data_IF_532939265618
#
_entry.id   IF_532939265618
#
_cell.length_a   1.000
_cell.length_b   1.000
_cell.length_c   1.000
_cell.angle_alpha   90.00
_cell.angle_beta   90.00
_cell.angle_gamma   90.00
#
_symmetry.space_group_name_H-M   'P 1'
#
loop_
_entity.id
_entity.type
_entity.pdbx_description
1 polymer ?
#
# COMPACT_ATOMS: atom_id res chain seq x y z
N UNK A 1 11.16 63.63 -7.54
CA UNK A 1 10.73 62.20 -8.63
C UNK A 1 11.36 61.53 -7.98
N UNK A 2 10.29 60.52 -7.67
CA UNK A 2 10.64 59.43 -7.17
C UNK A 2 10.67 57.89 -7.37
N UNK A 3 11.31 57.25 -7.38
CA UNK A 3 11.51 56.08 -8.09
C UNK A 3 11.36 55.27 -7.40
N UNK A 4 10.35 53.83 -7.77
CA UNK A 4 9.91 53.10 -7.29
C UNK A 4 10.23 51.91 -7.93
N UNK A 5 11.07 51.13 -6.91
CA UNK A 5 11.71 49.36 -7.58
C UNK A 5 10.71 48.46 -6.65
N UNK A 6 10.15 48.07 -7.75
CA UNK A 6 8.94 46.63 -7.12
C UNK A 6 9.87 45.38 -7.04
N UNK A 7 10.69 45.04 -6.36
CA UNK A 7 11.32 43.82 -6.35
C UNK A 7 10.31 42.15 -6.37
N UNK A 8 10.20 41.92 -7.37
CA UNK A 8 9.86 40.83 -7.33
C UNK A 8 10.64 39.36 -6.19
N UNK A 9 10.07 39.05 -6.00
CA UNK A 9 10.85 37.93 -4.87
C UNK A 9 10.07 36.61 -5.61
N UNK A 10 10.40 35.85 -6.30
CA UNK A 10 10.08 34.57 -6.52
C UNK A 10 9.76 33.12 -5.24
N UNK A 11 8.98 32.85 -4.72
CA UNK A 11 8.90 31.87 -4.11
C UNK A 11 8.92 30.67 -4.38
N UNK A 12 10.09 30.00 -4.37
CA UNK A 12 10.03 28.58 -4.53
C UNK A 12 9.59 27.69 -3.26
N UNK A 13 8.11 27.24 -3.58
CA UNK A 13 7.42 26.53 -2.67
C UNK A 13 8.19 24.81 -2.64
N UNK A 14 8.89 24.83 -1.63
CA UNK A 14 9.88 23.24 -1.78
C UNK A 14 8.46 22.52 -1.11
N UNK A 15 8.35 21.58 -2.10
CA UNK A 15 7.66 20.20 -1.47
C UNK A 15 7.98 19.12 -0.44
N UNK A 16 7.68 19.43 0.55
CA UNK A 16 8.72 18.92 1.54
C UNK A 16 8.45 17.01 1.34
N UNK A 17 9.07 16.18 0.43
CA UNK A 17 8.78 14.53 0.43
C UNK A 17 8.42 14.53 1.90
N UNK A 18 7.57 14.06 2.24
CA UNK A 18 6.94 13.70 3.34
C UNK A 18 8.31 12.38 4.41
N UNK A 19 8.99 12.51 4.76
CA UNK A 19 9.65 11.37 4.55
C UNK A 19 8.77 9.52 5.38
N UNK A 20 8.61 9.27 3.94
CA UNK A 20 8.26 7.77 4.23
C UNK A 20 8.30 7.32 5.34
N UNK A 21 7.45 7.17 6.27
CA UNK A 21 7.56 6.46 7.79
C UNK A 21 8.56 5.09 7.28
N UNK A 22 9.63 4.45 7.28
CA UNK A 22 9.95 3.53 7.52
C UNK A 22 9.09 2.52 8.07
N UNK A 23 8.50 1.81 7.31
CA UNK A 23 7.93 0.86 8.73
C UNK A 23 8.61 -0.04 9.20
N UNK A 24 8.89 0.62 10.60
CA UNK A 24 9.23 0.14 11.75
C UNK A 24 8.80 -1.69 11.58
N UNK A 25 9.94 -2.62 11.82
CA UNK A 25 9.04 -3.77 11.50
C UNK A 25 7.88 -4.21 12.77
N UNK A 26 6.91 -3.51 13.35
CA UNK A 26 5.76 -3.43 13.54
C UNK A 26 5.49 -4.82 13.37
N UNK A 27 4.33 -5.28 14.25
CA UNK A 27 4.00 -6.93 14.16
C UNK A 27 2.82 -6.50 13.22
N UNK A 28 2.99 -6.82 12.27
CA UNK A 28 1.90 -7.14 10.80
C UNK A 28 0.82 -7.89 11.52
N UNK A 29 -0.65 -7.04 11.42
CA UNK A 29 -1.56 -7.91 11.69
C UNK A 29 -1.74 -9.12 10.02
N UNK A 30 -1.95 -10.33 10.30
CA UNK A 30 -2.39 -11.38 9.05
C UNK A 30 -3.55 -12.03 9.72
N UNK A 31 -4.57 -11.83 8.75
CA UNK A 31 -5.68 -11.96 8.78
C UNK A 31 -5.73 -13.27 7.89
N UNK A 32 -6.19 -14.38 7.85
CA UNK A 32 -6.19 -15.26 6.96
C UNK A 32 -7.16 -16.03 6.68
N UNK A 33 -7.44 -16.34 5.63
CA UNK A 33 -8.54 -17.21 4.37
C UNK A 33 -9.82 -15.99 4.57
N UNK A 34 -9.91 -14.77 4.39
CA UNK A 34 -10.81 -13.95 4.42
C UNK A 34 -11.78 -13.81 3.26
N UNK A 35 -12.92 -14.50 3.27
CA UNK A 35 -14.05 -14.82 2.08
C UNK A 35 -14.25 -13.16 1.64
N UNK A 36 -13.64 -13.35 0.87
CA UNK A 36 -14.28 -11.69 -0.21
C UNK A 36 -15.42 -11.43 -1.34
N UNK A 37 -15.93 -12.97 -1.79
CA UNK A 37 -16.92 -13.44 -2.72
C UNK A 37 -17.10 -14.77 -2.29
N UNK A 38 -18.50 -14.85 -2.30
CA UNK A 38 -19.53 -16.04 -2.79
C UNK A 38 -19.13 -15.90 -4.03
N UNK A 39 -19.21 -17.73 -4.86
CA UNK A 39 -19.43 -17.54 -6.55
C UNK A 39 -19.74 -18.81 -6.73
N UNK A 40 -20.78 -19.38 -7.00
CA UNK A 40 -21.11 -20.59 -7.22
C UNK A 40 -20.99 -21.86 -6.08
N UNK A 41 -21.09 -21.17 -4.93
CA UNK A 41 -20.83 -22.32 -4.21
C UNK A 41 -19.39 -21.90 -3.39
N UNK A 42 -18.59 -21.62 -4.05
CA UNK A 42 -17.65 -21.26 -4.20
C UNK A 42 -16.73 -20.43 -3.09
N UNK A 43 -16.02 -20.05 -1.99
CA UNK A 43 -15.68 -19.18 -1.46
C UNK A 43 -14.69 -18.71 -2.31
N UNK A 44 -14.28 -17.62 -2.55
CA UNK A 44 -13.25 -17.22 -3.05
C UNK A 44 -12.26 -16.09 -1.40
N UNK A 45 -11.17 -16.78 -1.36
CA UNK A 45 -10.45 -16.11 -0.20
C UNK A 45 -8.72 -15.45 -0.35
N UNK A 46 -8.79 -15.13 0.34
CA UNK A 46 -7.01 -14.11 0.39
C UNK A 46 -6.69 -14.29 2.11
N UNK A 47 -5.59 -14.11 1.86
CA UNK A 47 -4.74 -13.43 3.37
C UNK A 47 -4.47 -12.11 3.18
N UNK A 48 -4.92 -11.38 3.97
CA UNK A 48 -4.47 -10.05 4.12
C UNK A 48 -3.62 -9.57 5.34
N UNK A 49 -2.25 -8.82 4.57
CA UNK A 49 -1.22 -8.27 5.53
C UNK A 49 -1.47 -6.88 5.73
N UNK A 50 -1.81 -6.19 7.16
CA UNK A 50 -1.78 -5.08 7.37
C UNK A 50 -1.02 -4.46 7.82
N UNK A 51 -0.68 -3.07 7.79
CA UNK A 51 0.62 -2.69 8.28
C UNK A 51 -0.01 -2.16 9.77
N UNK A 52 1.04 -2.08 11.03
CA UNK A 52 0.72 -1.09 11.73
C UNK A 52 -0.28 -0.05 12.31
N UNK A 53 -1.27 0.55 12.88
CA UNK A 53 -1.48 1.52 13.01
C UNK A 53 -2.63 1.63 12.17
N UNK A 54 -3.96 2.70 12.44
CA UNK A 54 -4.51 3.20 11.83
C UNK A 54 -4.71 3.95 10.44
N UNK A 55 -5.67 4.00 9.71
CA UNK A 55 -5.45 5.42 8.51
C UNK A 55 -5.89 4.49 7.24
N UNK A 56 -5.16 5.38 6.09
CA UNK A 56 -5.96 4.92 4.20
C UNK A 56 -4.95 4.82 4.34
N UNK A 57 -4.11 3.46 3.72
CA UNK A 57 -2.92 2.65 3.12
C UNK A 57 -3.48 2.31 1.67
N UNK A 58 -2.53 3.22 1.04
CA UNK A 58 -2.43 1.94 -0.70
C UNK A 58 -2.69 0.53 -0.10
N UNK A 59 -3.20 0.10 -1.22
CA UNK A 59 -3.33 -1.56 -1.45
C UNK A 59 -3.41 -2.14 -2.27
N UNK A 60 -2.55 -3.05 -2.58
CA UNK A 60 -1.45 -4.11 -3.38
C UNK A 60 -2.03 -5.80 -3.23
N UNK A 61 -2.61 -5.94 -4.66
CA UNK A 61 -3.51 -7.06 -4.61
C UNK A 61 -2.32 -8.58 -5.28
N UNK A 62 -2.01 -8.96 -4.50
CA UNK A 62 -1.26 -10.24 -5.29
C UNK A 62 -1.87 -11.70 -5.72
N UNK A 63 -1.99 -11.78 -7.13
CA UNK A 63 -2.55 -13.15 -7.72
C UNK A 63 -1.24 -13.60 -8.29
N UNK A 64 -1.61 -14.91 -7.62
CA UNK A 64 -0.56 -16.22 -8.17
C UNK A 64 -0.45 -16.54 -10.02
N UNK A 65 0.61 -17.04 -9.92
CA UNK A 65 0.61 -17.82 -11.49
C UNK A 65 -0.07 -19.00 -11.01
N UNK A 66 0.71 -19.89 -12.19
CA UNK A 66 -0.04 -21.20 -12.43
C UNK A 66 -0.82 -21.65 -13.24
N UNK A 67 -0.72 -21.19 -14.31
CA UNK A 67 -1.25 -20.83 -15.99
C UNK A 67 -3.24 -21.29 -15.41
N UNK A 68 -3.50 -20.65 -14.85
CA UNK A 68 -5.19 -20.88 -14.02
C UNK A 68 -5.82 -22.54 -13.47
N UNK A 69 -4.69 -23.09 -13.69
CA UNK A 69 -4.65 -24.79 -13.39
C UNK A 69 -4.42 -24.71 -11.94
N UNK A 70 -2.90 -24.21 -11.42
CA UNK A 70 -2.53 -24.57 -10.00
C UNK A 70 -2.36 -23.29 -9.33
N UNK A 71 -2.12 -23.11 -8.37
CA UNK A 71 -1.53 -22.24 -7.66
C UNK A 71 -2.20 -22.15 -6.10
N UNK A 72 -1.93 -21.17 -4.60
CA UNK A 72 -2.46 -20.56 -3.88
C UNK A 72 -1.91 -19.81 -2.95
N UNK A 73 -2.89 -18.59 -2.99
CA UNK A 73 -2.56 -17.36 -2.18
C UNK A 73 -1.49 -17.25 -1.63
N UNK A 74 -1.29 -18.33 -0.85
CA UNK A 74 -0.05 -18.38 0.24
C UNK A 74 1.36 -18.47 -0.22
N UNK A 75 1.51 -18.53 -2.40
CA UNK A 75 2.71 -18.25 -2.99
C UNK A 75 3.55 -16.92 -2.34
N UNK A 76 3.11 -15.91 -2.53
CA UNK A 76 3.33 -15.14 -2.02
C UNK A 76 3.64 -15.02 -1.01
N UNK A 77 3.73 -15.18 0.06
CA UNK A 77 3.33 -15.19 1.94
C UNK A 77 4.93 -13.87 2.28
N UNK A 78 5.88 -14.61 1.74
CA UNK A 78 7.40 -13.81 2.04
C UNK A 78 7.33 -12.93 1.70
N UNK A 79 6.37 -12.66 0.22
CA UNK A 79 6.67 -11.02 -0.17
C UNK A 79 5.57 -10.24 0.17
N UNK A 80 4.22 -10.59 0.21
CA UNK A 80 3.70 -9.60 1.11
C UNK A 80 4.21 -9.31 2.38
N UNK A 81 5.03 -9.83 3.04
CA UNK A 81 5.17 -9.66 4.56
C UNK A 81 6.21 -8.05 4.43
N UNK A 82 6.65 -8.01 3.45
CA UNK A 82 8.26 -6.95 2.97
C UNK A 82 7.42 -5.88 2.19
N UNK A 83 5.86 -5.82 1.73
CA UNK A 83 5.55 -4.45 1.24
C UNK A 83 4.86 -3.86 2.90
#
# INVERSE_FOLDING_TARGET
MRIVVAGLTLAIAGMAASPGSEPTRGDIEVRRDVVYREVDNTELRLDAYLPPGGGVHPAVVLIHGGGWVIGAKGAFESFARQL
#
